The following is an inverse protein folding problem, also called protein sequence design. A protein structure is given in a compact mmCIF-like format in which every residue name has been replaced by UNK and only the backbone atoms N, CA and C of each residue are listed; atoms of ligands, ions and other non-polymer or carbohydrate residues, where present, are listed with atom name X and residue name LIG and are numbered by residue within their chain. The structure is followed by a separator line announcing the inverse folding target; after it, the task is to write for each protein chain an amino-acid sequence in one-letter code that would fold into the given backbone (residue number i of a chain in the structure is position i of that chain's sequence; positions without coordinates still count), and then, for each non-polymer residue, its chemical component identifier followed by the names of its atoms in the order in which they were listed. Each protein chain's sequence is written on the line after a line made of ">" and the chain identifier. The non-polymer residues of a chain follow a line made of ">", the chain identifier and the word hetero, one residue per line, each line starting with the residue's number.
data_IF_712222475281
#
_entry.id   IF_712222475281
#
_cell.length_a   1.000
_cell.length_b   1.000
_cell.length_c   1.000
_cell.angle_alpha   90.00
_cell.angle_beta   90.00
_cell.angle_gamma   90.00
#
_symmetry.space_group_name_H-M   'P 1'
#
loop_
_entity.id
_entity.type
_entity.pdbx_description
1 polymer ?
#
# COMPACT_ATOMS: atom_id res chain seq x y z
N UNK A 1 -25.32 -13.01 -16.19
CA UNK A 1 -24.58 -12.34 -16.56
C UNK A 1 -23.25 -12.66 -15.71
N UNK A 2 -22.14 -13.18 -15.56
CA UNK A 2 -20.63 -12.97 -15.18
C UNK A 2 -20.21 -11.72 -14.66
N UNK A 3 -20.01 -11.06 -14.16
CA UNK A 3 -18.76 -9.67 -14.45
C UNK A 3 -17.50 -10.13 -14.57
N UNK A 4 -17.02 -10.31 -15.68
CA UNK A 4 -15.81 -10.54 -16.14
C UNK A 4 -14.51 -9.53 -15.22
N UNK A 5 -14.42 -9.90 -13.81
CA UNK A 5 -13.13 -9.43 -13.20
C UNK A 5 -11.78 -8.99 -13.63
N UNK A 6 -11.87 -7.73 -14.39
CA UNK A 6 -10.73 -6.99 -14.60
C UNK A 6 -9.28 -7.56 -13.53
N UNK A 7 -9.04 -8.82 -13.73
CA UNK A 7 -7.23 -8.65 -12.75
C UNK A 7 -6.62 -8.41 -12.93
N UNK A 8 -6.57 -6.96 -12.41
CA UNK A 8 -5.08 -6.33 -12.35
C UNK A 8 -4.06 -7.38 -11.64
N UNK A 9 -3.00 -7.85 -12.96
CA UNK A 9 -1.94 -8.57 -12.23
C UNK A 9 -1.20 -8.08 -11.40
N UNK A 10 -1.03 -9.25 -10.27
CA UNK A 10 0.18 -9.13 -9.12
C UNK A 10 0.58 -8.22 -8.80
N UNK A 11 1.22 -6.70 -8.57
CA UNK A 11 2.07 -5.98 -7.81
C UNK A 11 2.96 -6.57 -7.22
N UNK A 12 4.50 -6.66 -7.70
CA UNK A 12 5.54 -7.12 -7.28
C UNK A 12 5.55 -6.61 -6.10
N UNK A 13 6.18 -7.20 -4.99
CA UNK A 13 6.95 -6.40 -3.53
C UNK A 13 8.26 -6.70 -3.44
N UNK A 14 8.91 -5.25 -3.23
CA UNK A 14 8.50 -3.93 -2.96
C UNK A 14 8.07 -3.36 -3.97
N UNK A 15 6.38 -2.83 -3.71
CA UNK A 15 5.93 -1.79 -4.60
C UNK A 15 6.17 -0.62 -4.19
N UNK A 16 6.27 0.41 -5.09
CA UNK A 16 6.75 2.09 -5.21
C UNK A 16 6.37 2.71 -6.66
N UNK A 17 5.21 3.72 -6.06
CA UNK A 17 5.03 4.77 -7.22
C UNK A 17 4.84 6.06 -6.47
N UNK A 18 4.39 6.97 -7.27
CA UNK A 18 3.62 8.59 -7.06
C UNK A 18 2.56 8.28 -7.05
N UNK A 19 1.88 8.96 -6.38
CA UNK A 19 0.55 8.56 -5.60
C UNK A 19 -0.27 9.85 -6.85
N UNK A 20 -0.08 11.13 -6.94
CA UNK A 20 -0.85 12.22 -8.00
C UNK A 20 0.58 13.36 -7.89
N UNK A 21 0.11 13.89 -8.97
CA UNK A 21 0.90 15.21 -9.39
C UNK A 21 0.78 16.30 -8.01
N UNK A 22 0.23 16.52 -7.56
CA UNK A 22 -0.18 17.13 -6.19
C UNK A 22 0.04 16.21 -4.49
N UNK A 23 0.01 15.05 -5.18
CA UNK A 23 0.14 14.08 -3.44
C UNK A 23 -1.32 14.15 -3.07
N UNK A 24 -0.59 13.53 -1.84
CA UNK A 24 -2.06 13.13 -1.22
C UNK A 24 -2.39 14.63 -0.06
N UNK A 25 -3.36 15.11 -0.70
CA UNK A 25 -3.87 16.21 0.19
C UNK A 25 -5.02 16.31 0.58
N UNK A 26 -5.62 17.26 1.86
CA UNK A 26 -6.49 17.08 2.29
C UNK A 26 -8.05 16.88 1.63
N UNK A 27 -8.81 16.01 2.45
CA UNK A 27 -10.02 15.83 1.18
C UNK A 27 -9.52 14.11 0.50
N UNK A 28 -8.28 13.64 0.28
CA UNK A 28 -8.29 12.75 -0.48
C UNK A 28 -7.89 11.47 0.07
N UNK A 29 -8.48 10.43 -0.60
CA UNK A 29 -8.20 8.93 0.38
C UNK A 29 -7.37 7.83 -1.04
N UNK A 30 -5.98 7.60 0.12
CA UNK A 30 -5.33 6.22 -0.80
C UNK A 30 -5.80 5.05 -0.03
N UNK A 31 -6.26 3.98 -1.07
CA UNK A 31 -7.25 2.80 -0.53
C UNK A 31 -6.08 1.77 -1.04
N UNK A 32 -5.32 0.87 -0.03
CA UNK A 32 -4.83 -0.50 -0.57
C UNK A 32 -5.57 -1.43 -0.52
N UNK A 33 -5.49 -2.33 -1.25
CA UNK A 33 -6.04 -3.69 -0.99
C UNK A 33 -4.90 -4.72 -1.33
N UNK A 34 -4.82 -5.93 -0.17
CA UNK A 34 -3.85 -6.74 -0.04
C UNK A 34 -4.34 -7.60 0.29
N UNK A 35 -3.66 -8.96 0.46
CA UNK A 35 -3.80 -10.12 1.21
C UNK A 35 -2.40 -10.68 1.82
N UNK A 36 -2.20 -10.69 3.05
CA UNK A 36 -0.78 -10.70 3.46
C UNK A 36 -0.84 -12.58 3.46
N UNK A 37 0.37 -12.84 3.01
CA UNK A 37 1.37 -14.02 2.85
C UNK A 37 0.84 -14.82 4.14
N UNK A 38 -0.02 -16.43 3.92
CA UNK A 38 -0.33 -17.11 5.07
C UNK A 38 0.56 -17.23 6.43
N UNK A 39 2.43 -17.02 6.25
CA UNK A 39 3.17 -17.27 6.79
C UNK A 39 4.39 -16.09 7.33
N UNK A 40 3.18 -14.54 6.85
CA UNK A 40 3.89 -13.22 7.43
C UNK A 40 3.87 -13.07 8.67
N UNK A 41 5.17 -12.62 8.99
CA UNK A 41 5.41 -11.80 10.10
C UNK A 41 4.76 -10.37 10.31
N UNK A 42 5.43 -9.64 9.26
CA UNK A 42 4.83 -8.28 9.34
C UNK A 42 4.61 -7.49 7.64
N UNK A 43 4.33 -6.60 7.16
CA UNK A 43 4.16 -6.13 6.06
C UNK A 43 4.17 -4.31 6.54
N UNK A 44 4.87 -3.48 5.40
CA UNK A 44 4.48 -2.29 5.64
C UNK A 44 4.10 -1.03 4.69
N UNK A 45 3.75 -0.30 4.87
CA UNK A 45 3.41 0.77 3.51
C UNK A 45 3.61 1.73 4.58
N UNK A 46 4.15 2.89 3.89
CA UNK A 46 5.23 3.81 3.89
C UNK A 46 5.10 5.35 2.77
N UNK A 47 4.48 6.05 3.37
CA UNK A 47 4.10 7.52 2.80
C UNK A 47 5.19 8.46 2.64
N UNK A 48 5.85 8.76 1.67
CA UNK A 48 7.20 9.40 1.71
C UNK A 48 6.63 11.06 0.89
N UNK A 49 7.30 11.94 1.84
CA UNK A 49 7.57 13.11 1.00
C UNK A 49 8.08 13.12 0.09
N UNK A 50 8.31 14.24 -0.63
CA UNK A 50 9.47 14.57 -1.33
C UNK A 50 10.95 14.25 -1.67
N UNK A 51 10.94 14.49 -0.61
CA UNK A 51 12.57 14.97 0.12
C UNK A 51 12.94 13.39 0.64
N UNK A 52 12.26 11.92 0.38
CA UNK A 52 12.09 10.93 0.66
C UNK A 52 11.92 10.78 1.99
N UNK A 53 11.32 11.59 3.19
CA UNK A 53 11.18 11.68 4.50
C UNK A 53 10.02 10.76 4.59
N UNK A 54 9.68 9.86 5.56
CA UNK A 54 8.75 9.28 6.08
C UNK A 54 7.34 9.47 7.10
N UNK A 55 7.08 9.82 5.79
CA UNK A 55 5.63 10.92 6.49
C UNK A 55 4.40 10.19 7.70
N UNK A 56 3.98 8.89 6.67
CA UNK A 56 3.43 8.08 7.62
C UNK A 56 4.01 6.45 7.89
N UNK A 57 4.26 5.56 8.70
CA UNK A 57 4.82 4.21 9.04
C UNK A 57 3.93 3.41 9.30
N UNK A 58 2.78 3.45 8.41
CA UNK A 58 2.04 1.93 8.99
C UNK A 58 3.24 0.67 8.97
N UNK A 59 3.02 -0.28 10.20
CA UNK A 59 3.82 -1.15 9.99
C UNK A 59 2.79 -2.47 10.98
N UNK A 60 2.27 -3.31 9.96
CA UNK A 60 1.56 -4.06 11.08
C UNK A 60 2.36 -4.97 11.16
N UNK A 61 2.70 -6.13 12.83
CA UNK A 61 3.41 -7.45 12.31
C UNK A 61 2.63 -7.94 13.60
N UNK A 62 2.48 -9.43 12.78
CA UNK A 62 1.82 -10.75 13.11
C UNK A 62 2.25 -11.21 13.97
N UNK A 63 3.62 -10.80 14.38
CA UNK A 63 4.36 -11.82 15.71
C UNK A 63 4.55 -10.78 16.75
N UNK A 64 4.09 -9.71 17.17
CA UNK A 64 4.05 -9.10 18.51
C UNK A 64 3.00 -8.96 18.79
N UNK A 65 3.00 -9.39 20.45
CA UNK A 65 2.04 -9.60 21.42
C UNK A 65 1.39 -8.46 22.15
#
# INVERSE_FOLDING_TARGET
>A
MRESKNAQAPKPVPYESGIAADGLVPGKTLVVYGTPEKKAKKFNINLLKKNGDIALHFNPRFDEK
#
